data_IF_209040784815
#
_entry.id   IF_209040784815
#
_cell.length_a   1.000
_cell.length_b   1.000
_cell.length_c   1.000
_cell.angle_alpha   90.00
_cell.angle_beta   90.00
_cell.angle_gamma   90.00
#
_symmetry.space_group_name_H-M   'P 1'
#
loop_
_entity.id
_entity.type
_entity.pdbx_description
1 polymer ?
#
# COMPACT_ATOMS: atom_id res chain seq x y z
N UNK A 1 6.58 -0.39 8.16
CA UNK A 1 6.28 -1.63 7.88
C UNK A 1 6.65 -2.73 8.91
N UNK A 2 5.48 -3.15 9.09
CA UNK A 2 5.96 -4.48 10.22
C UNK A 2 6.48 -5.43 10.05
N UNK A 3 7.38 -6.90 10.76
CA UNK A 3 7.73 -7.93 10.39
C UNK A 3 6.34 -8.70 9.74
N UNK A 4 5.33 -8.60 10.03
CA UNK A 4 4.25 -9.25 9.28
C UNK A 4 3.75 -8.88 7.92
N UNK A 5 4.46 -7.74 7.50
CA UNK A 5 4.53 -7.20 6.24
C UNK A 5 3.25 -6.09 6.15
N UNK A 6 2.50 -5.56 7.29
CA UNK A 6 1.29 -4.69 7.30
C UNK A 6 2.12 -3.15 7.57
N UNK A 7 1.13 -2.18 6.55
CA UNK A 7 1.40 -0.39 7.22
C UNK A 7 0.45 -0.22 7.74
N UNK A 8 1.38 -0.28 9.73
CA UNK A 8 -0.11 0.11 10.21
C UNK A 8 0.00 1.54 11.19
N UNK A 9 -0.52 2.08 11.58
CA UNK A 9 -0.73 3.06 12.26
C UNK A 9 -1.54 2.86 13.22
N UNK A 10 -1.00 3.18 14.84
CA UNK A 10 -1.63 2.82 15.93
C UNK A 10 -2.71 1.24 15.35
N UNK A 11 -3.40 1.02 16.01
CA UNK A 11 -4.24 -0.32 15.97
C UNK A 11 -4.76 -0.97 14.67
N UNK A 12 -4.50 0.26 13.72
CA UNK A 12 -5.26 0.13 12.37
C UNK A 12 -3.92 -0.45 11.13
N UNK A 13 -4.16 -1.00 9.93
CA UNK A 13 -3.71 -1.49 9.28
C UNK A 13 -4.29 -0.74 7.72
N UNK A 14 -3.32 -0.24 6.84
CA UNK A 14 -4.05 -0.06 5.16
C UNK A 14 -3.79 -1.57 4.87
N UNK A 15 -5.57 -1.39 4.29
CA UNK A 15 -6.07 -2.38 3.97
C UNK A 15 -6.72 -2.55 1.88
N UNK A 16 -6.93 -3.49 1.64
CA UNK A 16 -7.40 -3.14 0.44
C UNK A 16 -8.91 -4.22 0.45
N UNK A 17 -9.56 -3.17 0.35
CA UNK A 17 -11.58 -3.91 0.41
C UNK A 17 -11.16 -5.10 -0.58
N UNK A 18 -10.69 -4.40 -1.92
CA UNK A 18 -10.85 -5.46 -2.95
C UNK A 18 -9.95 -5.39 -3.93
N UNK A 19 -9.03 -6.97 -4.56
CA UNK A 19 -8.16 -6.55 -5.25
C UNK A 19 -8.65 -6.47 -6.91
N UNK A 20 -8.86 -5.44 -6.83
CA UNK A 20 -9.21 -4.32 -8.70
C UNK A 20 -8.59 -3.46 -8.27
N UNK A 21 -7.83 -3.06 -9.41
CA UNK A 21 -7.44 -1.54 -10.02
C UNK A 21 -8.68 -0.43 -9.69
N UNK A 22 -8.20 0.73 -9.21
CA UNK A 22 -8.89 1.93 -8.89
C UNK A 22 -9.58 2.03 -7.18
N UNK A 23 -8.90 0.46 -6.56
CA UNK A 23 -10.19 0.48 -5.32
C UNK A 23 -9.08 1.66 -4.54
N UNK A 24 -10.47 1.59 -3.71
CA UNK A 24 -9.84 3.17 -2.49
C UNK A 24 -9.05 2.03 -1.70
N UNK A 25 -8.26 2.29 -0.97
CA UNK A 25 -7.52 1.82 0.51
C UNK A 25 -8.11 2.27 1.57
N UNK A 26 -7.80 1.56 2.48
CA UNK A 26 -8.95 2.18 4.28
C UNK A 26 -7.63 1.37 4.92
N UNK A 27 -8.19 2.73 6.46
CA UNK A 27 -7.52 1.99 7.61
C UNK A 27 -8.68 1.11 7.76
N UNK A 28 -8.57 -0.39 8.69
CA UNK A 28 -9.36 -1.06 9.17
C UNK A 28 -8.32 -1.67 10.20
N UNK A 29 -9.15 -2.62 11.40
CA UNK A 29 -8.04 -3.00 12.21
C UNK A 29 -7.36 -3.80 12.14
N UNK A 30 -6.16 -4.24 12.70
CA UNK A 30 -4.86 -5.02 12.09
C UNK A 30 -5.39 -6.13 11.94
N UNK A 31 -5.51 -7.19 11.17
CA UNK A 31 -5.68 -8.59 11.31
C UNK A 31 -4.54 -9.73 10.12
N UNK A 32 -4.40 -10.48 10.80
CA UNK A 32 -4.08 -11.42 9.54
C UNK A 32 -4.26 -11.84 8.08
N UNK A 33 -4.64 -10.89 7.49
CA UNK A 33 -5.60 -11.33 6.20
C UNK A 33 -3.92 -10.35 4.85
N UNK A 34 -4.46 -11.73 3.77
CA UNK A 34 -3.73 -11.11 2.97
C UNK A 34 -3.91 -9.65 2.28
N UNK A 35 -5.06 -9.61 2.44
CA UNK A 35 -5.37 -8.12 2.17
C UNK A 35 -4.63 -6.46 2.77
N UNK A 36 -3.89 -6.85 3.72
CA UNK A 36 -3.34 -6.21 4.73
C UNK A 36 -1.65 -6.59 4.49
N UNK A 37 -1.05 -7.45 3.53
CA UNK A 37 -0.11 -7.64 3.42
C UNK A 37 0.42 -7.05 2.35
N UNK A 38 1.20 -5.98 2.05
CA UNK A 38 2.03 -5.18 1.58
C UNK A 38 3.40 -5.59 1.65
N UNK A 39 4.82 -5.76 0.43
CA UNK A 39 5.55 -5.80 -0.24
C UNK A 39 6.32 -4.34 -1.02
N UNK A 40 7.56 -4.43 -0.09
CA UNK A 40 8.29 -3.15 -1.06
C UNK A 40 9.28 -3.81 -1.75
N UNK A 41 8.86 -3.04 -3.20
CA UNK A 41 10.19 -3.35 -4.30
C UNK A 41 11.25 -2.11 -3.90
N UNK A 42 12.08 -2.05 -3.11
CA UNK A 42 13.29 -1.66 -2.91
C UNK A 42 13.40 -0.58 -3.65
N UNK A 43 14.44 -1.51 -5.07
CA UNK A 43 15.00 -0.92 -6.22
C UNK A 43 14.14 0.01 -6.56
N UNK A 44 12.65 -0.08 -7.15
CA UNK A 44 11.90 0.93 -7.84
C UNK A 44 11.03 1.75 -6.69
N UNK A 45 10.78 1.71 -5.40
CA UNK A 45 10.67 2.25 -4.54
C UNK A 45 8.98 2.18 -4.53
N UNK A 46 8.33 1.03 -4.89
CA UNK A 46 7.14 1.13 -5.01
C UNK A 46 6.70 -0.09 -3.92
N UNK A 47 5.38 -0.08 -3.45
CA UNK A 47 4.52 -0.40 -2.73
C UNK A 47 3.27 -1.57 -3.34
N UNK A 48 3.60 -2.92 -3.09
CA UNK A 48 2.74 -3.68 -3.85
C UNK A 48 1.97 -4.58 -2.58
N UNK A 49 0.44 -4.78 -3.35
CA UNK A 49 -0.19 -5.88 -2.68
C UNK A 49 0.73 -7.33 -2.75
N UNK A 50 0.76 -8.07 -1.44
CA UNK A 50 1.00 -9.18 -1.16
C UNK A 50 0.88 -10.50 -2.24
N UNK A 51 1.65 -10.69 -3.52
CA UNK A 51 1.56 -11.69 -4.55
C UNK A 51 0.30 -11.24 -5.46
N UNK A 52 -0.19 -9.90 -5.47
CA UNK A 52 -0.64 -9.42 -6.28
C UNK A 52 0.08 -8.35 -7.70
N UNK A 53 -0.43 -7.90 -9.13
CA UNK A 53 0.46 -7.28 -9.41
C UNK A 53 -0.44 -5.73 -9.40
N UNK A 54 -0.83 -4.94 -7.77
CA UNK A 54 -1.59 -3.98 -7.62
C UNK A 54 -0.73 -3.20 -6.68
N UNK A 55 -0.29 -1.53 -7.08
CA UNK A 55 0.46 -0.81 -6.15
C UNK A 55 -0.11 0.18 -5.85
N UNK A 56 0.13 0.81 -4.64
CA UNK A 56 -0.52 1.68 -3.92
C UNK A 56 -0.20 2.68 -4.80
N UNK A 57 -1.00 4.11 -5.55
CA UNK A 57 -1.04 4.57 -6.52
C UNK A 57 -2.09 6.04 -5.47
N UNK A 58 -1.09 7.34 -5.57
CA UNK A 58 -1.72 8.32 -5.06
C UNK A 58 -2.13 9.47 -6.65
N UNK A 59 -2.24 8.68 -7.64
CA UNK A 59 -3.17 9.31 -8.85
C UNK A 59 -4.53 9.96 -8.71
N UNK A 60 -5.57 9.67 -7.58
CA UNK A 60 -6.79 9.90 -7.10
C UNK A 60 -7.03 9.96 -6.11
N UNK A 61 -5.66 10.86 -5.05
CA UNK A 61 -6.06 11.12 -3.92
C UNK A 61 -7.05 12.06 -3.22
N UNK A 62 -7.11 12.98 -3.97
CA UNK A 62 -7.93 14.54 -3.85
C UNK A 62 -9.47 14.19 -4.24
N UNK A 63 -9.59 12.81 -4.56
CA UNK A 63 -11.08 12.64 -4.69
C UNK A 63 -11.88 11.27 -3.93
N UNK A 64 -10.61 10.46 -3.61
CA UNK A 64 -10.96 9.17 -2.94
C UNK A 64 -10.02 8.68 -2.09
N UNK A 65 -8.65 9.31 -1.77
CA UNK A 65 -7.94 8.96 -1.03
C UNK A 65 -7.08 7.96 -2.15
N UNK A 66 -5.97 6.99 -1.20
CA UNK A 66 -5.21 6.27 -2.25
C UNK A 66 -5.92 5.13 -2.56
N UNK A 67 -5.68 4.91 -3.79
CA UNK A 67 -6.06 3.48 -4.79
C UNK A 67 -4.93 2.48 -4.71
N UNK A 68 -5.48 1.38 -5.05
CA UNK A 68 -4.31 0.48 -6.33
C UNK A 68 -4.84 0.67 -7.34
N UNK A 69 -3.42 0.20 -8.42
CA UNK A 69 -3.57 0.03 -9.61
C UNK A 69 -2.87 -0.70 -10.01
N UNK A 70 -2.52 -1.07 -11.57
CA UNK A 70 -1.96 -1.82 -11.71
C UNK A 70 -0.07 -1.33 -11.44
N UNK A 71 1.00 -2.02 -11.13
CA UNK A 71 2.22 -1.68 -10.91
C UNK A 71 2.43 -1.24 -12.34
N UNK A 72 3.42 -0.34 -11.93
CA UNK A 72 4.16 0.41 -13.11
C UNK A 72 5.54 1.25 -12.96
N UNK A 73 6.69 1.01 -12.41
CA UNK A 73 7.56 1.74 -11.93
C UNK A 73 7.91 2.94 -12.44
N UNK A 74 7.70 2.94 -14.09
CA UNK A 74 7.56 4.67 -13.95
C UNK A 74 6.66 5.42 -13.85
N UNK A 75 5.81 5.18 -13.25
CA UNK A 75 4.64 6.19 -12.46
C UNK A 75 5.09 6.74 -11.43
N UNK A 76 4.68 7.88 -11.44
CA UNK A 76 5.34 9.16 -10.03
C UNK A 76 4.34 8.92 -8.78
N UNK A 77 3.35 8.41 -9.34
CA UNK A 77 2.38 8.58 -7.89
C UNK A 77 2.61 6.85 -7.59
N UNK A 78 3.28 6.36 -7.87
CA UNK A 78 3.49 4.42 -7.14
C UNK A 78 4.51 4.98 -6.64
N UNK A 79 5.33 5.58 -6.10
CA UNK A 79 6.46 5.84 -5.52
C UNK A 79 6.65 6.31 -4.28
N UNK A 80 7.39 5.29 -3.40
CA UNK A 80 6.71 5.44 -1.78
C UNK A 80 8.41 5.23 -0.92
N UNK A 81 8.90 6.18 -0.30
CA UNK A 81 9.83 5.73 0.52
C UNK A 81 9.28 6.09 1.72
N UNK A 82 9.83 4.94 2.68
CA UNK A 82 9.66 5.11 4.70
C UNK A 82 10.72 5.64 4.84
N UNK A 83 10.73 6.96 6.21
CA UNK A 83 11.79 7.08 6.51
C UNK A 83 11.45 6.50 7.88
N UNK A 84 12.42 5.75 8.44
CA UNK A 84 12.23 5.70 9.88
C UNK A 84 13.31 6.32 10.59
N UNK A 85 11.94 7.10 11.82
CA UNK A 85 12.97 8.28 12.81
C UNK A 85 13.31 7.11 13.54
N UNK A 86 15.13 7.57 13.53
CA UNK A 86 15.60 7.14 14.42
C UNK A 86 15.84 7.91 15.73
N UNK A 87 15.03 7.41 16.56
CA UNK A 87 14.77 8.24 18.11
C UNK A 87 16.29 7.84 18.64
#
# INVERSE_FOLDING_TARGET
MTRDKQIKHSELCLTLPEPRPGTSLVLAPCQNSDLQKWVRMESDRVVMAEGLNLCVDSVREKAVGLVVEGCDKTILTQRWSFIANKS
#
